data_IF_808850403430
#
_entry.id   IF_808850403430
#
_cell.length_a   1.000
_cell.length_b   1.000
_cell.length_c   1.000
_cell.angle_alpha   90.00
_cell.angle_beta   90.00
_cell.angle_gamma   90.00
#
_symmetry.space_group_name_H-M   'P 1'
#
loop_
_entity.id
_entity.type
_entity.pdbx_description
1 polymer ?
#
# COMPACT_ATOMS: atom_id res chain seq x y z
N UNK A 1 -28.98 -41.06 -9.65
CA UNK A 1 -28.34 -40.40 -8.04
C UNK A 1 -27.30 -39.69 -8.32
N UNK A 2 -27.75 -37.91 -8.81
CA UNK A 2 -26.88 -37.27 -9.21
C UNK A 2 -26.26 -36.40 -7.83
N UNK A 3 -25.02 -36.99 -7.77
CA UNK A 3 -24.18 -36.29 -6.86
C UNK A 3 -23.81 -34.71 -6.92
N UNK A 4 -24.57 -33.90 -6.59
CA UNK A 4 -24.07 -32.33 -7.13
C UNK A 4 -23.03 -31.90 -6.04
N UNK A 5 -21.67 -31.78 -6.30
CA UNK A 5 -20.22 -31.56 -5.43
C UNK A 5 -20.37 -29.74 -5.59
N UNK A 6 -21.04 -29.27 -4.38
CA UNK A 6 -21.14 -28.20 -3.90
C UNK A 6 -19.99 -27.64 -3.53
N UNK A 7 -19.42 -26.60 -4.99
CA UNK A 7 -18.28 -25.93 -4.25
C UNK A 7 -18.10 -24.49 -3.55
N UNK A 8 -18.14 -24.83 -2.41
CA UNK A 8 -17.51 -24.24 -0.88
C UNK A 8 -16.85 -23.22 -1.77
N UNK A 9 -16.46 -22.80 -2.79
CA UNK A 9 -16.18 -21.10 -2.54
C UNK A 9 -15.61 -20.60 -1.02
N UNK A 10 -14.53 -20.60 -0.38
CA UNK A 10 -14.50 -19.25 0.85
C UNK A 10 -13.96 -18.76 0.31
N UNK A 11 -15.12 -17.70 0.95
CA UNK A 11 -14.95 -15.93 0.36
C UNK A 11 -14.52 -15.40 1.41
N UNK A 12 -13.55 -14.47 0.74
CA UNK A 12 -12.62 -13.79 1.38
C UNK A 12 -13.16 -12.94 3.03
N UNK A 13 -12.22 -13.15 4.07
CA UNK A 13 -12.85 -12.31 4.88
C UNK A 13 -12.33 -10.66 4.77
N UNK A 14 -12.67 -9.69 5.98
CA UNK A 14 -13.00 -8.47 5.42
C UNK A 14 -11.44 -7.79 5.40
N UNK A 15 -10.10 -8.41 6.24
CA UNK A 15 -9.27 -7.93 6.36
C UNK A 15 -8.24 -8.38 4.92
N UNK A 16 -8.34 -9.57 4.47
CA UNK A 16 -7.87 -10.26 2.91
C UNK A 16 -8.40 -9.23 2.04
N UNK A 17 -9.78 -8.74 2.12
CA UNK A 17 -10.44 -7.47 0.92
C UNK A 17 -9.42 -6.36 1.23
N UNK A 18 -9.13 -5.91 2.48
CA UNK A 18 -8.22 -4.55 2.46
C UNK A 18 -6.80 -5.03 1.93
N UNK A 19 -6.46 -5.57 2.69
CA UNK A 19 -5.04 -6.27 2.07
C UNK A 19 -4.90 -5.91 0.82
N UNK A 20 -5.56 -6.74 -0.24
CA UNK A 20 -6.04 -7.09 -1.67
C UNK A 20 -5.93 -5.37 -2.12
N UNK A 21 -6.93 -4.66 -1.43
CA UNK A 21 -7.27 -3.18 -2.02
C UNK A 21 -6.04 -2.37 -2.18
N UNK A 22 -5.47 -2.08 -0.86
CA UNK A 22 -4.19 -1.93 -0.22
C UNK A 22 -3.35 -2.33 -0.83
N UNK A 23 -2.89 -3.42 -1.50
CA UNK A 23 -2.04 -3.92 -2.13
C UNK A 23 -2.03 -3.40 -4.05
N UNK A 24 -3.21 -3.67 -4.11
CA UNK A 24 -3.27 -3.24 -5.53
C UNK A 24 -3.13 -1.25 -5.68
N UNK A 25 -3.81 -0.94 -4.76
CA UNK A 25 -3.15 0.81 -4.75
C UNK A 25 -2.21 0.77 -4.77
N UNK A 26 -0.67 0.36 -3.72
CA UNK A 26 0.61 0.76 -4.15
C UNK A 26 0.87 0.04 -4.98
N UNK A 27 0.48 -0.89 -6.01
CA UNK A 27 0.82 -1.76 -7.44
C UNK A 27 0.92 -0.45 -8.90
N UNK A 28 -0.69 0.40 -8.48
CA UNK A 28 -1.02 0.93 -9.10
C UNK A 28 -0.24 2.38 -9.24
N UNK A 29 0.16 2.60 -7.67
CA UNK A 29 0.85 3.91 -7.77
C UNK A 29 2.21 4.03 -8.06
N UNK A 30 3.25 2.51 -7.59
CA UNK A 30 4.17 2.28 -8.56
C UNK A 30 4.51 2.51 -9.84
N UNK A 31 3.27 2.06 -10.56
CA UNK A 31 3.50 1.70 -11.37
C UNK A 31 2.99 3.32 -12.31
N UNK A 32 2.18 3.92 -12.04
CA UNK A 32 1.67 5.34 -12.16
C UNK A 32 3.29 6.34 -12.47
N UNK A 33 4.06 6.14 -11.45
CA UNK A 33 5.63 6.91 -10.85
C UNK A 33 5.88 7.01 -12.59
N UNK A 34 6.31 5.48 -12.91
CA UNK A 34 6.67 5.63 -14.21
C UNK A 34 6.24 6.15 -15.78
N UNK A 35 5.00 6.99 -15.47
CA UNK A 35 4.20 6.76 -16.74
C UNK A 35 4.11 8.48 -17.03
N UNK A 36 5.30 9.22 -17.96
CA UNK A 36 5.12 10.39 -18.56
C UNK A 36 3.57 11.20 -18.56
N UNK A 37 3.63 12.25 -18.42
CA UNK A 37 1.97 13.13 -18.11
C UNK A 37 1.28 12.61 -16.94
N UNK A 38 1.50 11.59 -15.99
CA UNK A 38 0.48 11.49 -15.17
C UNK A 38 1.88 12.06 -13.94
N UNK A 39 3.27 11.55 -13.78
CA UNK A 39 3.82 11.96 -13.53
C UNK A 39 4.82 12.99 -14.58
N UNK A 40 4.55 14.33 -13.38
CA UNK A 40 5.01 15.48 -13.95
C UNK A 40 6.47 15.96 -13.61
N UNK A 41 7.35 16.96 -14.91
CA UNK A 41 8.61 16.82 -14.67
C UNK A 41 9.96 15.29 -14.57
N UNK A 42 9.05 14.63 -15.91
CA UNK A 42 9.37 13.36 -15.85
C UNK A 42 10.82 13.22 -16.25
N UNK A 43 11.26 14.12 -16.50
CA UNK A 43 13.18 14.04 -17.35
C UNK A 43 14.17 14.57 -15.76
N UNK A 44 13.45 15.06 -15.33
CA UNK A 44 13.89 15.15 -13.98
C UNK A 44 13.98 13.76 -13.05
N UNK A 45 13.48 12.96 -13.43
CA UNK A 45 13.31 11.60 -12.39
C UNK A 45 14.79 10.76 -12.10
N UNK A 46 15.29 11.16 -11.13
CA UNK A 46 16.12 10.37 -10.78
C UNK A 46 15.91 8.81 -10.16
N UNK A 47 17.22 8.27 -10.16
CA UNK A 47 16.98 6.82 -9.00
C UNK A 47 16.28 6.91 -7.91
N UNK A 48 17.27 7.54 -7.52
CA UNK A 48 17.29 7.87 -5.76
C UNK A 48 17.52 9.30 -4.88
N UNK A 49 17.48 9.85 -4.20
CA UNK A 49 17.36 10.98 -3.48
C UNK A 49 16.55 12.31 -3.75
N UNK A 50 17.21 13.37 -3.18
CA UNK A 50 15.99 14.69 -2.67
C UNK A 50 16.50 15.47 -4.52
N UNK A 51 17.30 15.57 -5.04
CA UNK A 51 17.29 16.21 -6.54
C UNK A 51 16.28 15.07 -7.56
N UNK A 52 15.18 14.35 -7.35
CA UNK A 52 14.35 13.68 -7.81
C UNK A 52 13.32 14.79 -8.29
N UNK A 53 13.31 15.70 -9.35
CA UNK A 53 12.23 16.94 -9.13
C UNK A 53 10.76 16.27 -9.83
N UNK A 54 10.63 14.95 -9.87
CA UNK A 54 9.38 14.21 -10.46
C UNK A 54 8.49 14.73 -9.34
N UNK A 55 7.35 14.36 -9.99
CA UNK A 55 6.05 14.31 -8.96
C UNK A 55 5.04 13.93 -9.58
N UNK A 56 4.76 12.65 -8.79
CA UNK A 56 3.58 12.13 -9.25
C UNK A 56 1.60 12.89 -8.75
N UNK A 57 1.31 12.49 -10.26
CA UNK A 57 0.35 13.59 -9.78
C UNK A 57 0.69 15.33 -9.43
N UNK A 58 1.71 15.89 -9.89
CA UNK A 58 2.16 17.48 -9.83
C UNK A 58 2.32 17.51 -8.07
N UNK A 59 2.33 16.39 -7.27
CA UNK A 59 1.89 16.27 -6.14
C UNK A 59 3.17 15.54 -5.52
N UNK A 60 3.21 14.39 -5.36
CA UNK A 60 4.22 13.70 -4.26
C UNK A 60 5.75 13.53 -5.35
N UNK A 61 6.36 13.90 -4.49
CA UNK A 61 7.59 13.46 -4.84
C UNK A 61 8.06 11.96 -5.22
N UNK A 62 8.39 11.48 -6.69
CA UNK A 62 8.83 10.15 -6.32
C UNK A 62 10.17 9.75 -6.85
N UNK A 63 10.65 9.21 -7.03
CA UNK A 63 11.93 8.44 -7.54
C UNK A 63 11.94 6.99 -8.44
N UNK A 64 12.70 6.74 -8.97
CA UNK A 64 13.23 5.72 -9.36
C UNK A 64 12.63 4.09 -8.33
N UNK A 65 13.29 4.65 -7.71
CA UNK A 65 13.49 3.47 -6.05
C UNK A 65 12.11 3.67 -5.46
N UNK A 66 11.45 4.90 -5.76
CA UNK A 66 10.74 5.00 -4.41
C UNK A 66 9.29 4.21 -5.67
N UNK A 67 9.28 4.32 -6.44
CA UNK A 67 8.25 3.76 -7.15
C UNK A 67 7.89 2.20 -7.49
N UNK A 68 9.51 1.64 -7.75
CA UNK A 68 10.43 0.55 -7.71
C UNK A 68 9.40 -0.22 -5.98
N UNK A 69 9.65 0.47 -4.96
CA UNK A 69 9.68 -0.39 -3.61
C UNK A 69 7.75 -0.19 -3.44
N UNK A 70 7.11 0.68 -4.34
CA UNK A 70 5.47 1.25 -4.29
C UNK A 70 4.87 -0.38 -4.75
N UNK A 71 5.53 -0.70 -6.15
CA UNK A 71 5.09 -2.12 -7.06
C UNK A 71 5.91 -3.03 -5.65
N UNK A 72 6.79 -3.36 -5.39
CA UNK A 72 7.37 -4.67 -4.44
C UNK A 72 6.22 -4.86 -3.02
N UNK A 73 5.63 -3.50 -2.11
CA UNK A 73 4.95 -3.15 -1.69
C UNK A 73 3.52 -3.88 -2.34
N UNK A 74 3.27 -3.48 -2.90
CA UNK A 74 1.82 -3.68 -3.69
C UNK A 74 1.59 -5.16 -4.08
N UNK A 75 2.67 -5.84 -4.96
CA UNK A 75 2.84 -7.09 -4.72
C UNK A 75 2.62 -8.03 -3.93
N UNK A 76 3.34 -7.58 -2.67
CA UNK A 76 3.45 -8.42 -1.22
C UNK A 76 1.94 -8.16 -0.50
N UNK A 77 1.18 -7.32 -0.83
CA UNK A 77 -0.01 -6.94 -0.18
C UNK A 77 -1.12 -8.04 -0.84
N UNK A 78 -0.72 -7.88 -2.57
CA UNK A 78 -1.35 -9.24 -3.26
C UNK A 78 -1.32 -10.42 -2.40
N UNK A 79 -0.21 -10.94 -2.22
CA UNK A 79 0.47 -11.97 -1.75
C UNK A 79 0.07 -12.78 -0.39
N UNK A 80 -0.49 -11.09 0.26
CA UNK A 80 -0.24 -11.23 1.56
C UNK A 80 -2.35 -11.96 2.33
N UNK A 81 -2.54 -11.20 1.07
CA UNK A 81 -4.60 -11.04 1.17
C UNK A 81 -4.42 -12.61 0.89
N UNK A 82 -4.01 -13.93 0.11
CA UNK A 82 -4.09 -14.97 0.63
C UNK A 82 -4.88 -15.47 1.64
N UNK A 83 -3.88 -15.00 2.52
CA UNK A 83 -4.83 -15.57 4.20
C UNK A 83 -5.13 -14.38 4.98
N UNK A 84 -6.10 -14.43 5.92
CA UNK A 84 -6.16 -13.16 6.75
C UNK A 84 -5.14 -13.00 8.57
N UNK A 85 -4.05 -14.13 8.19
CA UNK A 85 -3.05 -13.75 9.12
C UNK A 85 -2.01 -13.08 8.31
N UNK A 86 -1.66 -13.01 7.34
CA UNK A 86 -0.78 -12.78 6.50
C UNK A 86 -1.38 -11.32 5.71
N UNK A 87 -2.50 -11.37 5.84
CA UNK A 87 -3.43 -9.88 5.36
C UNK A 87 -2.75 -8.84 6.63
N UNK A 88 -3.43 -9.70 7.95
CA UNK A 88 -3.33 -8.79 8.69
C UNK A 88 -1.48 -8.12 9.25
N UNK A 89 -0.95 -9.15 8.94
CA UNK A 89 0.56 -8.97 9.22
C UNK A 89 0.72 -7.39 8.42
N UNK A 90 0.55 -7.99 7.06
CA UNK A 90 1.00 -7.17 5.98
C UNK A 90 0.25 -5.76 6.35
N UNK A 91 -0.97 -5.13 6.98
CA UNK A 91 -1.59 -4.19 6.77
C UNK A 91 -1.01 -3.49 8.56
N UNK A 92 -0.85 -4.11 9.49
CA UNK A 92 -0.48 -3.76 11.03
C UNK A 92 1.49 -3.26 10.30
N UNK A 93 2.21 -3.92 9.78
CA UNK A 93 3.06 -3.96 10.01
C UNK A 93 3.89 -2.99 8.70
N UNK A 94 3.11 -3.14 7.65
CA UNK A 94 3.32 -1.86 6.67
C UNK A 94 2.57 -0.34 7.22
N UNK A 95 1.49 -0.35 7.73
CA UNK A 95 1.27 0.88 8.76
C UNK A 95 2.38 1.24 9.42
N UNK A 96 2.59 0.08 10.23
CA UNK A 96 4.14 0.40 11.08
C UNK A 96 5.25 1.48 10.43
N UNK A 97 5.55 0.97 9.82
CA UNK A 97 6.97 1.00 8.38
C UNK A 97 6.17 2.61 8.03
N UNK A 98 4.63 2.61 7.43
CA UNK A 98 4.72 4.07 7.04
C UNK A 98 4.57 5.37 8.45
N UNK A 99 4.35 4.85 9.05
CA UNK A 99 4.48 5.49 10.32
C UNK A 99 5.89 5.90 10.83
N UNK A 100 6.91 5.24 10.29
CA UNK A 100 8.36 5.48 10.35
C UNK A 100 8.86 6.12 9.69
N UNK A 101 8.20 5.65 8.32
CA UNK A 101 8.45 7.06 7.38
C UNK A 101 7.92 8.15 7.49
N UNK A 102 6.97 8.38 7.93
CA UNK A 102 6.59 10.15 8.42
C UNK A 102 7.40 10.72 9.49
N UNK A 103 7.84 9.86 10.86
CA UNK A 103 8.85 10.39 11.49
C UNK A 103 10.46 10.54 10.63
N UNK A 104 10.55 9.85 10.38
CA UNK A 104 11.67 9.91 9.44
C UNK A 104 11.69 11.49 8.25
N UNK A 105 10.42 11.95 7.54
CA UNK A 105 10.46 12.69 6.77
C UNK A 105 10.10 14.37 7.70
N UNK A 106 9.52 13.84 9.22
CA UNK A 106 9.73 15.45 10.12
C UNK A 106 10.69 15.33 10.80
N UNK A 107 11.89 14.63 10.68
CA UNK A 107 13.18 14.61 11.14
C UNK A 107 14.11 14.73 10.21
N UNK A 108 13.75 14.85 9.04
CA UNK A 108 15.00 15.04 7.64
C UNK A 108 14.58 16.10 7.28
N UNK A 109 15.61 17.10 6.57
CA UNK A 109 15.51 18.43 5.77
C UNK A 109 15.25 17.55 4.45
N UNK A 110 14.40 18.39 3.55
CA UNK A 110 13.52 17.56 2.28
C UNK A 110 15.24 17.80 1.46
N UNK A 111 15.87 18.96 1.44
CA UNK A 111 16.94 19.21 0.89
C UNK A 111 18.36 18.69 1.25
N UNK A 112 18.50 18.10 2.21
CA UNK A 112 19.23 17.08 2.87
C UNK A 112 19.80 15.72 1.82
N UNK A 113 21.28 15.38 1.88
CA UNK A 113 21.79 14.06 1.19
C UNK A 113 21.16 12.75 2.14
N UNK A 114 20.25 13.43 3.45
CA UNK A 114 19.71 11.99 4.31
C UNK A 114 18.07 11.53 3.73
N UNK A 115 17.75 12.34 2.36
CA UNK A 115 16.54 12.68 1.81
C UNK A 115 16.45 11.31 0.69
N UNK A 116 17.22 10.45 0.65
CA UNK A 116 17.70 9.50 -0.34
C UNK A 116 16.01 9.03 -0.86
N UNK A 117 15.24 8.77 -0.12
CA UNK A 117 13.74 8.71 -0.35
C UNK A 117 12.98 10.14 -0.45
N UNK A 118 13.20 10.90 -1.60
CA UNK A 118 12.14 11.98 -1.79
C UNK A 118 11.13 12.06 -1.13
N UNK A 119 10.71 12.79 -0.10
CA UNK A 119 10.00 13.34 0.81
C UNK A 119 9.26 14.88 0.12
N UNK A 120 8.43 15.23 0.35
CA UNK A 120 7.91 16.45 0.86
C UNK A 120 6.73 16.33 1.60
N UNK A 121 6.12 17.39 2.05
CA UNK A 121 5.34 17.53 2.95
C UNK A 121 3.91 16.95 2.49
N UNK A 122 3.37 16.90 1.12
CA UNK A 122 2.54 16.22 0.65
C UNK A 122 2.71 14.34 1.02
N UNK A 123 3.44 14.47 0.96
CA UNK A 123 4.32 12.73 0.95
C UNK A 123 4.38 12.11 2.54
N UNK A 124 4.44 13.26 3.28
CA UNK A 124 4.66 13.34 5.00
C UNK A 124 3.09 13.05 5.31
N UNK A 125 2.12 13.73 4.79
CA UNK A 125 0.58 13.91 5.33
C UNK A 125 -0.18 12.66 4.93
N UNK A 126 0.44 11.95 3.75
CA UNK A 126 0.30 10.93 2.98
C UNK A 126 0.81 9.56 3.75
N UNK A 127 1.58 9.17 4.30
CA UNK A 127 2.14 8.72 4.72
C UNK A 127 1.83 8.21 6.33
N UNK A 128 1.37 9.24 6.70
CA UNK A 128 0.24 9.31 8.48
C UNK A 128 -0.80 8.91 8.38
N UNK A 129 -1.56 9.65 7.02
CA UNK A 129 -2.83 8.54 6.87
C UNK A 129 -2.57 7.34 6.70
N UNK A 130 -2.11 7.01 5.69
CA UNK A 130 -1.59 5.48 5.38
C UNK A 130 -1.18 4.41 6.27
N UNK A 131 -0.66 5.06 7.06
CA UNK A 131 0.21 4.40 8.50
C UNK A 131 -0.47 4.32 9.58
N UNK A 132 -1.64 5.07 9.95
CA UNK A 132 -3.14 5.22 10.69
C UNK A 132 -4.11 4.41 9.98
N UNK A 133 -4.35 4.69 8.49
CA UNK A 133 -5.45 4.02 8.43
C UNK A 133 -4.98 2.12 8.14
N UNK A 134 -3.87 1.51 7.90
CA UNK A 134 -3.62 0.74 7.41
C UNK A 134 -3.27 -0.45 9.27
N UNK A 135 -2.86 0.49 10.23
CA UNK A 135 -3.09 0.07 11.14
C UNK A 135 -4.21 -0.24 11.97
N UNK A 136 -5.31 0.88 11.37
CA UNK A 136 -6.60 0.74 12.10
C UNK A 136 -7.11 -0.53 11.14
N UNK A 137 -7.47 -0.70 9.93
CA UNK A 137 -7.84 -2.08 9.65
C UNK A 137 -7.40 -3.19 9.91
N UNK A 138 -5.74 -3.31 10.25
CA UNK A 138 -5.29 -4.63 10.49
C UNK A 138 -6.05 -4.88 11.85
N UNK A 139 -6.45 -4.00 12.90
CA UNK A 139 -6.66 -4.42 14.08
C UNK A 139 -8.47 -4.34 14.39
N UNK A 140 -8.96 -3.80 13.21
CA UNK A 140 -10.17 -3.54 13.77
C UNK A 140 -10.91 -4.83 13.21
N UNK A 141 -10.50 -5.04 11.16
CA UNK A 141 -11.18 -6.11 10.79
C UNK A 141 -11.25 -7.34 10.93
N UNK A 142 -12.46 -7.75 11.01
CA UNK A 142 -12.72 -9.91 11.75
C UNK A 142 -11.91 -10.66 10.45
N UNK A 143 -11.02 -11.19 10.97
CA UNK A 143 -10.18 -12.76 10.47
C UNK A 143 -11.42 -13.73 9.67
N UNK A 144 -12.24 -13.88 9.46
CA UNK A 144 -13.38 -14.87 9.87
C UNK A 144 -14.31 -13.84 8.92
N UNK A 145 -14.93 -14.69 7.76
CA UNK A 145 -16.06 -14.60 7.38
C UNK A 145 -16.89 -15.49 8.12
N UNK A 146 -17.91 -14.34 8.26
CA UNK A 146 -19.32 -14.88 9.11
C UNK A 146 -19.96 -15.84 7.72
N UNK A 147 -20.25 -17.14 7.87
CA UNK A 147 -21.15 -18.21 7.37
C UNK A 147 -22.36 -17.61 7.94
N UNK A 148 -23.32 -17.35 6.95
CA UNK A 148 -24.69 -16.87 7.31
C UNK A 148 -25.05 -18.18 7.02
N UNK A 149 -25.69 -19.09 7.87
CA UNK A 149 -26.54 -20.27 8.04
C UNK A 149 -28.19 -19.57 7.68
N UNK A 150 -28.40 -19.74 6.81
CA UNK A 150 -29.75 -19.91 6.53
C UNK A 150 -30.52 -20.68 6.88
N UNK A 151 -31.07 -21.00 7.91
CA UNK A 151 -31.70 -22.40 8.33
C UNK A 151 -33.18 -21.75 7.50
N UNK A 152 -33.46 -22.45 6.67
CA UNK A 152 -34.42 -22.77 5.90
C UNK A 152 -35.42 -23.42 6.74
N UNK A 153 -36.62 -23.23 7.05
CA UNK A 153 -37.41 -24.11 7.84
C UNK A 153 -38.56 -25.34 6.82
#
# INVERSE_FOLDING_TARGET
MSTSVGRTGTARSLVQLAALVVGAVFLVVGILGFVPGITTDYEDLQWAGHESGAKLLGVFAVSGLHNIVHIVFGVVGLVAAATATAARAYLVGGGVVYLALWLYGLLVDEHSEANFVPLNDADNWLHLGLGLGMVALGFALPRRTTATTTHRP
#
